data_IF_525210086367
#
_entry.id   IF_525210086367
#
_cell.length_a   1.000
_cell.length_b   1.000
_cell.length_c   1.000
_cell.angle_alpha   90.00
_cell.angle_beta   90.00
_cell.angle_gamma   90.00
#
_symmetry.space_group_name_H-M   'P 1'
#
loop_
_entity.id
_entity.type
_entity.pdbx_description
1 polymer ?
#
# COMPACT_ATOMS: atom_id res chain seq x y z
N UNK A 1 -14.25 -4.83 -10.12
CA UNK A 1 -13.17 -4.09 -9.53
C UNK A 1 -12.28 -5.52 -9.06
N UNK A 2 -10.78 -5.08 -9.38
CA UNK A 2 -10.02 -6.13 -8.65
C UNK A 2 -10.38 -6.46 -6.91
N UNK A 3 -10.24 -7.67 -6.88
CA UNK A 3 -10.14 -8.10 -5.06
C UNK A 3 -9.09 -8.64 -4.30
N UNK A 4 -8.68 -8.01 -3.48
CA UNK A 4 -7.70 -9.17 -2.80
C UNK A 4 -8.07 -9.87 -1.99
N UNK A 5 -7.97 -11.21 -1.87
CA UNK A 5 -8.60 -12.00 -0.39
C UNK A 5 -10.02 -11.57 -0.05
N UNK A 6 -11.00 -11.22 -1.03
CA UNK A 6 -12.28 -10.75 -0.90
C UNK A 6 -12.21 -9.30 -0.08
N UNK A 7 -10.88 -8.90 0.06
CA UNK A 7 -11.62 -7.40 0.51
C UNK A 7 -11.27 -6.28 -0.87
N UNK A 8 -11.69 -5.27 -0.99
CA UNK A 8 -11.25 -4.07 -2.00
C UNK A 8 -10.51 -3.65 -2.16
N UNK A 9 -9.62 -3.42 -2.63
CA UNK A 9 -7.76 -2.63 -2.79
C UNK A 9 -7.90 -1.55 -1.99
N UNK A 10 -8.87 -0.52 -1.78
CA UNK A 10 -8.81 0.54 -1.08
C UNK A 10 -8.64 -0.21 0.41
N UNK A 11 -9.29 -1.34 0.46
CA UNK A 11 -9.52 -2.09 2.20
C UNK A 11 -7.85 -2.46 2.36
N UNK A 12 -7.27 -3.24 1.35
CA UNK A 12 -6.44 -3.72 1.87
C UNK A 12 -5.03 -2.75 2.15
N UNK A 13 -5.19 -1.69 1.35
CA UNK A 13 -4.25 -0.57 1.26
C UNK A 13 -3.97 0.18 2.25
N UNK A 14 -5.25 0.37 3.17
CA UNK A 14 -5.78 0.54 4.48
C UNK A 14 -5.19 -0.69 6.18
N UNK A 15 -5.63 -1.10 5.26
CA UNK A 15 -4.94 -2.89 6.14
C UNK A 15 -3.22 -2.56 6.27
N UNK A 16 -2.28 -2.50 5.45
CA UNK A 16 -1.33 -2.24 4.93
C UNK A 16 -0.69 -1.20 6.27
N UNK A 17 -1.46 0.00 5.83
CA UNK A 17 -1.03 1.51 6.48
C UNK A 17 -1.35 1.15 7.91
N UNK A 18 -2.36 0.87 8.22
CA UNK A 18 -2.46 0.42 9.76
C UNK A 18 -1.89 -0.98 10.52
N UNK A 19 -1.07 -1.61 9.46
CA UNK A 19 -0.27 -2.62 9.74
C UNK A 19 -0.96 -3.86 10.35
N UNK A 20 -2.09 -4.14 9.82
CA UNK A 20 -2.83 -5.82 9.61
C UNK A 20 -2.25 -6.22 8.40
N UNK A 21 -1.73 -5.90 7.85
CA UNK A 21 -1.65 -6.64 6.32
C UNK A 21 0.47 -6.56 6.25
N UNK A 22 1.08 -7.62 5.79
CA UNK A 22 2.21 -6.91 5.37
C UNK A 22 2.57 -7.30 4.37
N UNK A 23 3.18 -6.64 3.42
CA UNK A 23 3.21 -6.94 2.25
C UNK A 23 4.57 -7.69 1.86
N UNK A 24 4.60 -8.59 1.40
CA UNK A 24 5.95 -9.89 1.08
C UNK A 24 5.46 -10.56 -0.31
N UNK A 25 6.80 -11.12 -0.61
CA UNK A 25 6.42 -12.50 -1.96
C UNK A 25 5.15 -13.45 -1.98
N UNK A 26 5.45 -13.96 -0.86
CA UNK A 26 4.33 -14.71 -0.43
C UNK A 26 2.90 -14.24 -1.11
N UNK A 27 3.10 -13.12 0.11
CA UNK A 27 0.83 -12.51 -0.10
C UNK A 27 1.48 -12.21 -1.61
N UNK A 28 2.17 -11.76 -2.34
CA UNK A 28 2.08 -11.53 -3.97
C UNK A 28 1.93 -12.33 -4.84
N UNK A 29 2.46 -13.52 -4.63
CA UNK A 29 2.69 -14.75 -5.40
C UNK A 29 1.35 -15.43 -5.84
N UNK A 30 -0.20 -15.03 -5.09
CA UNK A 30 -1.36 -15.35 -4.69
C UNK A 30 -2.33 -14.28 -5.89
N UNK A 31 -1.75 -13.28 -6.27
CA UNK A 31 -1.94 -12.07 -7.06
C UNK A 31 -2.04 -12.24 -8.64
N UNK A 32 -3.27 -11.75 -9.28
CA UNK A 32 -2.84 -11.92 -11.00
C UNK A 32 -2.69 -10.60 -11.06
N UNK A 33 -1.76 -10.25 -12.33
CA UNK A 33 -1.00 -9.15 -12.92
C UNK A 33 -1.89 -8.06 -12.66
N UNK A 34 -3.34 -8.13 -12.75
CA UNK A 34 -4.43 -6.86 -12.71
C UNK A 34 -4.99 -6.43 -11.26
N UNK A 35 -4.76 -7.66 -10.24
CA UNK A 35 -4.54 -7.67 -8.72
C UNK A 35 -3.50 -6.62 -8.58
N UNK A 36 -2.27 -6.90 -9.19
CA UNK A 36 -0.88 -6.25 -8.54
C UNK A 36 -0.76 -5.35 -9.26
N UNK A 37 -1.31 -4.28 -10.05
CA UNK A 37 -1.06 -3.37 -10.39
C UNK A 37 -2.38 -2.52 -10.46
N UNK A 38 -3.50 -3.19 -9.51
CA UNK A 38 -4.94 -2.31 -9.24
C UNK A 38 -4.35 -1.91 -7.38
N UNK A 39 -3.55 -3.13 -6.69
CA UNK A 39 -3.04 -2.79 -5.14
C UNK A 39 -1.71 -1.62 -5.53
N UNK A 40 -1.43 -1.73 -6.41
CA UNK A 40 0.23 -0.65 -6.96
C UNK A 40 -0.11 0.55 -7.00
N UNK A 41 -1.31 0.83 -7.53
CA UNK A 41 -1.81 2.34 -8.24
C UNK A 41 -2.98 2.97 -6.54
N UNK A 42 -3.81 1.79 -6.22
CA UNK A 42 -4.48 2.11 -4.79
C UNK A 42 -3.42 2.79 -3.42
N UNK A 43 -2.03 1.79 -3.45
CA UNK A 43 -0.93 2.27 -2.35
C UNK A 43 -0.50 3.64 -2.69
N UNK A 44 -0.57 4.30 -4.26
CA UNK A 44 0.01 5.43 -4.67
C UNK A 44 -0.93 6.70 -3.89
N UNK A 45 -2.57 6.05 -4.65
CA UNK A 45 -3.54 6.68 -3.64
C UNK A 45 -3.76 7.16 -2.66
N UNK A 46 -3.36 6.11 -1.63
CA UNK A 46 -3.64 6.36 0.10
C UNK A 46 -2.14 6.91 0.64
N UNK A 47 -1.39 6.80 -0.20
CA UNK A 47 -0.58 7.41 0.67
C UNK A 47 -0.36 9.28 0.03
N UNK A 48 -1.15 9.61 -1.14
CA UNK A 48 -1.92 11.02 -1.58
C UNK A 48 -2.33 11.29 -0.18
N UNK A 49 -3.60 10.50 -0.14
CA UNK A 49 -4.72 10.67 0.86
C UNK A 49 -4.27 11.35 2.48
N UNK A 50 -3.46 9.91 2.47
CA UNK A 50 -2.38 10.25 3.71
C UNK A 50 -1.50 11.46 4.13
N UNK A 51 -0.84 11.75 3.11
CA UNK A 51 0.09 13.22 3.14
C UNK A 51 -0.97 14.45 2.82
N UNK A 52 -2.24 14.02 2.79
CA UNK A 52 -3.27 15.40 2.80
C UNK A 52 -4.22 15.95 3.73
N UNK A 53 -4.30 14.58 4.82
CA UNK A 53 -4.48 14.75 6.28
C UNK A 53 -4.08 16.12 6.78
N UNK A 54 -4.91 16.74 7.98
CA UNK A 54 -4.89 17.52 8.25
C UNK A 54 -4.53 17.52 9.92
N UNK A 55 -3.50 18.04 10.77
CA UNK A 55 -3.20 17.68 11.55
C UNK A 55 -3.05 18.81 12.68
N UNK A 56 -2.87 18.97 14.06
CA UNK A 56 -2.22 20.14 14.47
C UNK A 56 -1.19 19.59 14.65
N UNK A 57 -0.13 21.06 14.27
CA UNK A 57 1.51 20.80 14.25
C UNK A 57 1.91 20.61 15.71
N UNK A 58 1.22 20.54 16.49
CA UNK A 58 1.59 20.61 18.11
C UNK A 58 1.72 18.99 18.73
N UNK A 59 0.71 18.11 17.41
CA UNK A 59 0.42 16.88 18.01
C UNK A 59 1.68 15.82 17.55
N UNK A 60 2.44 15.96 18.33
CA UNK A 60 3.30 14.96 18.22
C UNK A 60 3.25 13.10 17.60
N UNK A 61 2.12 12.91 18.21
CA UNK A 61 1.54 11.64 18.53
C UNK A 61 0.96 11.45 17.14
N UNK A 62 0.18 12.24 16.64
CA UNK A 62 -0.61 12.61 15.47
C UNK A 62 0.82 12.49 13.98
N UNK A 63 1.24 13.11 13.97
CA UNK A 63 2.57 13.46 13.34
C UNK A 63 3.50 11.57 12.98
N UNK A 64 3.82 11.42 14.21
CA UNK A 64 4.44 10.09 14.22
C UNK A 64 3.77 8.67 13.75
N UNK A 65 2.60 8.90 14.14
CA UNK A 65 1.39 8.05 13.18
C UNK A 65 1.21 8.10 12.02
N UNK A 66 1.09 9.30 11.47
CA UNK A 66 0.92 9.80 9.69
C UNK A 66 2.38 8.68 9.08
N UNK A 67 3.36 9.47 10.08
CA UNK A 67 4.66 8.46 8.90
C UNK A 67 4.95 7.50 9.47
N UNK A 68 4.14 6.64 10.50
CA UNK A 68 4.46 5.18 10.32
C UNK A 68 3.58 4.67 9.23
N UNK A 69 2.39 5.19 8.86
CA UNK A 69 1.54 4.56 7.84
C UNK A 69 2.44 5.34 6.42
N UNK A 70 3.05 6.29 6.51
CA UNK A 70 3.92 6.32 5.13
C UNK A 70 4.78 6.04 5.06
N UNK A 71 5.58 5.07 6.07
CA UNK A 71 6.70 4.36 5.91
C UNK A 71 6.52 2.90 5.44
N UNK A 72 5.42 2.59 6.29
CA UNK A 72 4.29 0.91 5.33
C UNK A 72 3.94 0.88 4.13
N UNK A 73 3.23 2.21 3.65
CA UNK A 73 2.64 1.84 2.31
C UNK A 73 4.27 1.99 1.46
N UNK A 74 5.09 3.23 1.91
CA UNK A 74 6.62 3.36 0.70
C UNK A 74 6.92 1.47 0.87
N UNK A 75 6.94 1.34 1.85
CA UNK A 75 7.95 -0.48 1.66
C UNK A 75 6.88 -1.42 1.19
N UNK A 76 5.73 -1.26 1.62
CA UNK A 76 5.17 -2.27 0.64
C UNK A 76 5.35 -1.84 -0.92
N UNK A 77 5.12 -0.61 -1.54
CA UNK A 77 5.75 -0.27 -2.95
C UNK A 77 6.59 -0.47 -3.19
N UNK A 78 7.94 -1.01 -2.91
CA UNK A 78 9.09 -1.22 -2.49
C UNK A 78 9.18 -2.34 -3.36
N UNK A 79 8.07 -3.46 -2.08
CA UNK A 79 8.28 -5.08 -2.42
C UNK A 79 7.62 -4.98 -3.59
N UNK A 80 6.19 -4.95 -4.15
CA UNK A 80 5.56 -4.65 -4.98
C UNK A 80 6.61 -4.44 -6.40
N UNK A 81 7.30 -3.21 -6.68
CA UNK A 81 7.55 -2.71 -7.73
C UNK A 81 8.74 -3.91 -8.21
N UNK A 82 9.66 -4.51 -6.98
CA UNK A 82 10.62 -5.00 -7.10
C UNK A 82 9.75 -6.84 -7.29
N UNK A 83 9.13 -6.90 -7.07
CA UNK A 83 8.28 -8.06 -7.49
C UNK A 83 7.94 -7.95 -8.99
N UNK A 84 7.23 -7.16 -9.27
CA UNK A 84 6.94 -7.11 -10.73
C UNK A 84 7.69 -7.01 -11.58
N UNK A 85 8.91 -6.72 -11.62
CA UNK A 85 10.44 -6.43 -12.37
C UNK A 85 10.87 -7.45 -12.49
N UNK A 86 11.05 -8.88 -11.02
CA UNK A 86 11.02 -10.31 -11.40
C UNK A 86 10.87 -10.41 -12.38
N UNK A 87 9.28 -10.23 -12.31
CA UNK A 87 8.27 -11.61 -13.22
C UNK A 87 7.90 -10.56 -14.50
N UNK A 88 8.88 -9.69 -15.19
CA UNK A 88 8.43 -8.49 -16.04
C UNK A 88 7.01 -8.26 -16.35
N UNK A 89 5.86 -7.78 -15.08
CA UNK A 89 5.01 -7.14 -15.24
C UNK A 89 5.06 -5.51 -14.93
N UNK A 90 4.55 -5.46 -16.35
CA UNK A 90 4.56 -3.65 -16.10
C UNK A 90 3.72 -2.98 -15.18
N UNK A 91 4.06 -1.98 -13.99
CA UNK A 91 2.97 -1.51 -13.22
C UNK A 91 2.20 -0.35 -13.75
N UNK A 92 2.62 0.22 -14.88
CA UNK A 92 2.43 1.73 -14.78
C UNK A 92 2.48 1.36 -16.85
#
# INVERSE_FOLDING_TARGET
>A
MPTVRGKTLKAVTHDIAEGYVTVNPIFLKSLDDDSLKGIYHELMKTQAEIRAEKFPHSDIQSIRWRNVRLQRLYQASMVIKNFARERRILLI
#
